data_IF_654344620261
#
_entry.id   IF_654344620261
#
_cell.length_a   1.000
_cell.length_b   1.000
_cell.length_c   1.000
_cell.angle_alpha   90.00
_cell.angle_beta   90.00
_cell.angle_gamma   90.00
#
_symmetry.space_group_name_H-M   'P 1'
#
loop_
_entity.id
_entity.type
_entity.pdbx_description
1 polymer ?
#
# COMPACT_ATOMS: atom_id res chain seq x y z
N UNK A 1 -1.77 6.11 -0.57
CA UNK A 1 -0.58 6.77 -0.54
C UNK A 1 -0.43 7.92 0.22
N UNK A 2 -1.27 9.02 0.44
CA UNK A 2 -0.10 10.02 1.47
C UNK A 2 -0.46 9.50 2.63
N UNK A 3 -1.43 9.11 3.31
CA UNK A 3 -1.67 8.59 4.60
C UNK A 3 -0.50 7.06 4.68
N UNK A 4 0.10 5.94 3.63
CA UNK A 4 1.34 5.24 3.40
C UNK A 4 2.29 5.89 4.21
N UNK A 5 3.07 6.92 3.53
CA UNK A 5 4.17 7.70 3.31
C UNK A 5 4.64 8.43 4.70
N UNK A 6 3.32 8.63 5.30
CA UNK A 6 3.26 9.41 6.55
C UNK A 6 3.23 8.33 7.65
N UNK A 7 2.42 6.92 7.49
CA UNK A 7 2.95 6.03 8.18
C UNK A 7 4.06 5.20 8.52
N UNK A 8 4.73 5.18 7.47
CA UNK A 8 6.28 4.91 7.06
C UNK A 8 7.06 5.70 7.68
N UNK A 9 6.84 6.73 7.39
CA UNK A 9 7.69 7.63 8.79
C UNK A 9 7.43 8.02 9.77
N UNK A 10 6.50 7.54 10.44
CA UNK A 10 6.52 7.35 11.76
C UNK A 10 6.64 6.00 12.18
N UNK A 11 6.98 5.18 10.98
CA UNK A 11 7.72 3.84 11.52
C UNK A 11 9.08 3.77 12.14
N UNK A 12 9.62 4.87 10.81
CA UNK A 12 11.08 4.91 10.59
C UNK A 12 11.66 5.56 12.19
N UNK A 13 10.62 6.98 12.34
CA UNK A 13 11.23 7.01 13.74
C UNK A 13 10.63 6.68 15.16
N UNK A 14 9.91 5.39 15.19
CA UNK A 14 9.96 4.44 16.38
C UNK A 14 10.63 3.32 15.91
N UNK A 15 11.87 3.25 14.72
CA UNK A 15 13.17 2.26 14.65
C UNK A 15 13.92 1.88 15.90
N UNK A 16 13.64 0.45 16.16
CA UNK A 16 14.97 0.36 17.15
C UNK A 16 16.29 0.50 16.94
N UNK A 17 16.65 -0.04 16.18
CA UNK A 17 18.30 0.49 15.20
C UNK A 17 17.87 1.30 13.57
N UNK A 18 19.23 1.46 13.27
CA UNK A 18 19.30 2.39 12.18
C UNK A 18 18.78 1.21 10.47
N UNK A 19 18.98 0.01 10.83
CA UNK A 19 18.29 -1.12 9.44
C UNK A 19 16.78 -0.73 9.34
N UNK A 20 16.06 -0.90 10.62
CA UNK A 20 14.89 -0.69 10.47
C UNK A 20 14.51 0.46 9.88
N UNK A 21 15.19 1.50 10.37
CA UNK A 21 14.58 2.91 9.73
C UNK A 21 15.40 3.29 8.38
N UNK A 22 16.27 3.09 8.01
CA UNK A 22 16.54 2.87 6.45
C UNK A 22 15.41 1.71 5.76
N UNK A 23 14.91 1.14 6.30
CA UNK A 23 13.96 0.19 5.41
C UNK A 23 12.42 1.11 5.10
N UNK A 24 12.11 1.45 6.57
CA UNK A 24 10.69 2.48 6.23
C UNK A 24 11.09 3.65 6.21
N UNK A 25 12.60 4.18 6.01
CA UNK A 25 12.59 5.15 4.79
C UNK A 25 12.49 5.27 3.64
N UNK A 26 13.06 4.12 3.33
CA UNK A 26 13.15 3.42 1.67
C UNK A 26 11.44 3.77 1.17
N UNK A 27 10.87 2.53 2.11
CA UNK A 27 9.28 2.79 1.74
C UNK A 27 8.57 3.91 1.80
N UNK A 28 8.89 4.86 2.51
CA UNK A 28 8.26 5.92 2.49
C UNK A 28 8.67 6.76 0.91
N UNK A 29 10.18 7.12 0.54
CA UNK A 29 10.52 7.22 -0.45
C UNK A 29 9.79 6.62 -1.57
N UNK A 30 9.98 5.37 -2.01
CA UNK A 30 9.06 5.05 -3.25
C UNK A 30 7.06 4.91 -3.08
N UNK A 31 6.59 5.40 -2.10
CA UNK A 31 5.74 5.80 -2.41
C UNK A 31 5.56 7.42 -2.40
N UNK A 32 6.14 8.03 -2.20
CA UNK A 32 6.61 9.77 -2.65
C UNK A 32 6.83 9.93 -3.87
N UNK A 33 7.86 8.44 -4.51
CA UNK A 33 7.94 8.46 -6.28
C UNK A 33 6.49 7.76 -6.85
N UNK A 34 5.78 7.23 -6.36
CA UNK A 34 4.55 6.56 -6.73
C UNK A 34 3.25 7.72 -6.64
N UNK A 35 3.27 8.24 -5.59
CA UNK A 35 2.70 9.85 -5.78
C UNK A 35 2.99 10.92 -6.91
N UNK A 36 3.93 10.91 -7.00
CA UNK A 36 4.63 11.68 -7.81
C UNK A 36 4.20 11.48 -9.56
N UNK A 37 3.93 10.01 -9.74
CA UNK A 37 4.00 9.61 -10.94
C UNK A 37 2.04 9.14 -11.29
N UNK A 38 1.22 9.19 -9.86
CA UNK A 38 -0.21 9.40 -9.66
C UNK A 38 -0.63 11.01 -10.36
N UNK A 39 0.48 12.11 -9.90
CA UNK A 39 -0.10 13.46 -10.24
C UNK A 39 -0.12 13.53 -11.75
N UNK A 40 1.47 13.01 -12.26
CA UNK A 40 1.56 13.13 -13.75
C UNK A 40 0.43 12.44 -14.69
N UNK A 41 -0.41 10.63 -14.22
CA UNK A 41 -1.61 10.75 -14.51
C UNK A 41 -2.26 11.37 -14.64
N UNK A 42 -2.92 12.04 -13.30
CA UNK A 42 -4.07 12.77 -13.26
C UNK A 42 -3.76 14.34 -14.17
N UNK A 43 -2.91 15.05 -14.09
CA UNK A 43 -2.53 16.11 -14.84
C UNK A 43 -2.51 15.51 -16.59
N UNK A 44 -2.62 14.30 -16.91
CA UNK A 44 -2.71 13.83 -18.26
C UNK A 44 -4.20 13.65 -18.72
N UNK A 45 -4.94 13.02 -17.63
CA UNK A 45 -6.18 13.18 -17.96
C UNK A 45 -7.11 14.75 -17.23
N UNK A 46 -6.62 15.39 -17.41
CA UNK A 46 -7.31 16.73 -16.58
C UNK A 46 -7.36 16.87 -15.15
N UNK A 47 -7.34 15.81 -14.74
CA UNK A 47 -7.93 15.43 -12.99
C UNK A 47 -6.88 16.10 -12.15
N UNK A 48 -7.83 17.23 -11.23
CA UNK A 48 -6.79 17.63 -9.77
C UNK A 48 -6.99 17.02 -9.01
N UNK A 49 -5.56 16.38 -8.53
CA UNK A 49 -5.87 15.45 -7.09
C UNK A 49 -6.57 16.02 -5.80
N UNK A 50 -5.82 17.48 -5.60
CA UNK A 50 -6.23 18.53 -4.56
C UNK A 50 -7.26 18.90 -4.56
N UNK A 51 -8.38 18.62 -5.36
CA UNK A 51 -10.06 18.35 -5.07
C UNK A 51 -11.00 17.45 -5.00
N UNK A 52 -10.16 16.61 -4.61
CA UNK A 52 -10.74 15.25 -4.61
C UNK A 52 -10.78 14.58 -3.39
N UNK A 53 -12.01 14.29 -2.79
CA UNK A 53 -12.08 13.96 -1.32
C UNK A 53 -12.05 12.39 -1.51
N UNK A 54 -11.50 11.85 -0.30
CA UNK A 54 -11.34 9.70 0.00
C UNK A 54 -12.59 9.76 -0.02
N UNK A 55 -13.37 8.30 -1.05
CA UNK A 55 -14.51 7.65 -0.51
C UNK A 55 -14.48 7.10 1.03
N UNK A 56 -15.56 6.40 1.21
CA UNK A 56 -15.45 5.25 2.50
C UNK A 56 -14.52 4.54 2.95
N UNK A 57 -14.45 3.81 1.75
CA UNK A 57 -13.34 2.62 2.19
C UNK A 57 -11.79 2.98 2.27
N UNK A 58 -11.54 4.42 1.37
CA UNK A 58 -10.47 4.69 1.45
C UNK A 58 -10.09 5.55 2.98
N UNK A 59 -10.88 6.25 2.97
CA UNK A 59 -10.58 6.87 4.35
C UNK A 59 -10.67 5.84 5.62
N UNK A 60 -11.35 4.78 5.62
CA UNK A 60 -11.63 3.75 7.08
C UNK A 60 -10.29 3.11 6.90
N UNK A 61 -9.59 3.03 5.44
CA UNK A 61 -7.99 2.28 5.63
C UNK A 61 -6.78 3.16 5.84
N UNK A 62 -7.51 4.28 5.69
CA UNK A 62 -6.24 5.30 5.81
C UNK A 62 -6.08 6.16 7.34
N UNK A 63 -7.09 6.21 7.91
CA UNK A 63 -7.87 5.99 9.21
C UNK A 63 -6.95 5.19 10.18
N UNK A 64 -7.57 4.11 9.93
CA UNK A 64 -6.38 2.86 10.20
C UNK A 64 -5.04 3.26 10.51
N UNK A 65 -4.65 3.05 9.05
CA UNK A 65 -3.21 2.98 9.04
C UNK A 65 -2.22 4.14 10.07
N UNK A 66 -3.21 5.39 9.97
CA UNK A 66 -2.56 5.86 10.79
C UNK A 66 -2.56 6.00 12.01
N UNK A 67 -4.13 5.78 12.81
CA UNK A 67 -4.29 5.55 14.26
C UNK A 67 -3.10 4.15 14.04
N UNK A 68 -2.77 3.29 13.76
CA UNK A 68 -2.03 1.74 13.69
C UNK A 68 -0.98 2.61 14.44
N UNK A 69 0.23 3.42 13.01
CA UNK A 69 1.21 3.88 12.94
C UNK A 69 1.07 4.57 14.32
N UNK A 70 0.10 5.97 15.14
CA UNK A 70 0.47 6.88 16.34
C UNK A 70 0.82 6.12 17.18
N UNK A 71 -0.03 4.77 17.64
CA UNK A 71 -0.24 4.71 19.18
C UNK A 71 -0.18 3.23 19.20
N UNK A 72 1.04 2.17 18.38
CA UNK A 72 1.19 1.20 17.82
C UNK A 72 3.29 1.03 17.82
N UNK A 73 3.74 0.03 18.38
CA UNK A 73 5.20 -0.31 17.91
C UNK A 73 5.29 -0.83 16.45
N UNK A 74 6.67 -0.75 16.17
CA UNK A 74 6.91 -1.05 14.80
C UNK A 74 6.30 -2.36 14.43
N UNK A 75 5.98 -3.65 15.29
CA UNK A 75 5.75 -5.01 14.53
C UNK A 75 4.22 -4.69 14.21
N UNK A 76 3.53 -4.36 15.27
CA UNK A 76 1.77 -3.57 14.42
C UNK A 76 1.81 -2.65 13.50
N UNK A 77 2.81 -1.59 13.46
CA UNK A 77 2.78 -1.09 11.88
C UNK A 77 2.92 -1.88 10.88
N UNK A 78 4.00 -2.36 10.61
CA UNK A 78 4.61 -3.31 10.02
C UNK A 78 3.39 -4.73 9.76
N UNK A 79 2.52 -5.12 10.41
CA UNK A 79 1.12 -5.98 10.18
C UNK A 79 0.30 -5.48 9.58
N UNK A 80 0.00 -3.75 10.00
CA UNK A 80 -0.85 -3.50 9.14
C UNK A 80 -0.13 -2.92 7.75
N UNK A 81 0.83 -2.92 7.33
CA UNK A 81 1.65 -1.70 6.32
C UNK A 81 1.79 -3.33 5.35
N UNK A 82 1.87 -4.23 5.46
CA UNK A 82 2.59 -5.53 5.05
C UNK A 82 1.45 -6.23 3.58
N UNK A 83 0.25 -5.97 4.31
CA UNK A 83 -1.06 -6.69 3.49
C UNK A 83 -1.18 -5.93 2.22
N UNK A 84 -0.95 -4.50 1.80
CA UNK A 84 -0.85 -4.05 1.14
C UNK A 84 0.27 -4.08 0.01
N UNK A 85 1.20 -4.35 0.10
CA UNK A 85 2.89 -4.67 -0.59
C UNK A 85 2.52 -6.54 -0.96
N UNK A 86 2.01 -7.60 0.17
CA UNK A 86 1.97 -8.64 -0.40
C UNK A 86 0.66 -8.70 -0.91
N UNK A 87 0.00 -8.23 -1.27
CA UNK A 87 -1.48 -8.17 -2.04
C UNK A 87 -1.41 -7.81 -3.52
N UNK A 88 -0.49 -6.50 -3.59
CA UNK A 88 0.10 -6.04 -4.93
C UNK A 88 1.16 -6.67 -5.07
N UNK A 89 1.82 -7.56 -4.97
CA UNK A 89 2.89 -8.58 -5.41
C UNK A 89 2.40 -9.70 -5.90
N UNK A 90 1.72 -10.53 -4.65
CA UNK A 90 0.42 -11.54 -5.50
C UNK A 90 -0.21 -11.30 -6.79
N UNK A 91 -0.74 -10.18 -7.12
CA UNK A 91 -1.40 -9.89 -8.23
C UNK A 91 -0.73 -9.56 -8.97
N UNK A 92 0.07 -8.39 -9.08
CA UNK A 92 0.90 -8.12 -10.03
C UNK A 92 2.01 -10.13 -10.63
N UNK A 93 2.35 -10.23 -9.72
CA UNK A 93 3.06 -12.39 -10.11
C UNK A 93 1.94 -13.10 -11.15
N UNK A 94 0.62 -12.69 -10.44
CA UNK A 94 -0.64 -13.25 -11.17
C UNK A 94 -1.22 -13.05 -12.68
N UNK A 95 -0.87 -11.48 -13.03
CA UNK A 95 -0.98 -11.31 -14.21
C UNK A 95 0.30 -11.08 -15.03
N UNK A 96 1.45 -11.23 -14.63
CA UNK A 96 2.58 -11.39 -15.46
C UNK A 96 2.39 -12.36 -15.98
N UNK A 97 2.62 -12.42 -17.59
CA UNK A 97 3.26 -13.69 -18.81
C UNK A 97 4.49 -13.17 -18.65
N UNK A 98 5.68 -14.51 -19.45
CA UNK A 98 6.51 -14.45 -19.74
C UNK A 98 7.28 -12.99 -20.27
N UNK A 99 6.08 -12.73 -21.85
CA UNK A 99 6.05 -10.86 -21.93
C UNK A 99 5.07 -10.06 -22.05
N UNK A 100 5.09 -9.00 -21.09
CA UNK A 100 4.31 -8.35 -20.83
C UNK A 100 3.71 -7.53 -22.00
N UNK A 101 2.32 -8.00 -22.46
CA UNK A 101 2.23 -6.80 -23.69
C UNK A 101 2.35 -5.04 -23.31
N UNK A 102 2.15 -4.72 -24.08
CA UNK A 102 1.75 -3.10 -23.89
C UNK A 102 0.70 -2.84 -24.14
N UNK A 103 0.54 -2.42 -22.78
CA UNK A 103 -0.79 -1.87 -22.69
C UNK A 103 -1.02 -0.58 -21.70
N UNK A 104 -2.06 0.21 -21.09
CA UNK A 104 -2.12 0.99 -19.84
C UNK A 104 -1.93 0.32 -18.56
N UNK A 105 -2.25 -0.87 -18.39
CA UNK A 105 -1.29 -1.74 -17.23
C UNK A 105 -0.20 -2.05 -17.04
N UNK A 106 0.55 -2.06 -18.20
CA UNK A 106 1.97 -2.85 -17.96
C UNK A 106 2.47 -2.37 -17.25
N UNK A 107 2.84 -1.44 -16.88
CA UNK A 107 3.47 -0.96 -15.89
C UNK A 107 3.20 -1.01 -14.67
N UNK A 108 1.86 -0.94 -14.60
CA UNK A 108 1.62 -1.72 -12.96
C UNK A 108 2.03 -3.03 -12.90
N UNK A 109 1.70 -3.84 -13.77
CA UNK A 109 2.04 -5.11 -13.55
C UNK A 109 3.60 -5.04 -13.29
N UNK A 110 4.59 -4.78 -14.39
CA UNK A 110 5.72 -4.93 -14.29
C UNK A 110 6.57 -4.40 -12.60
N UNK A 111 5.88 -3.27 -11.89
CA UNK A 111 6.08 -2.87 -11.09
C UNK A 111 6.15 -3.60 -9.98
N UNK A 112 4.56 -4.20 -9.80
CA UNK A 112 4.52 -4.68 -8.99
C UNK A 112 4.78 -6.75 -9.17
N UNK A 113 5.10 -7.64 -10.43
CA UNK A 113 5.59 -8.19 -10.39
C UNK A 113 6.96 -8.59 -10.34
N UNK A 114 7.69 -7.43 -9.98
CA UNK A 114 9.49 -7.31 -9.59
C UNK A 114 9.89 -8.05 -8.38
N UNK A 115 11.42 -8.64 -8.64
CA UNK A 115 12.12 -9.42 -7.61
C UNK A 115 12.22 -8.03 -6.42
N UNK A 116 12.62 -6.56 -7.05
CA UNK A 116 12.93 -6.11 -5.95
C UNK A 116 11.40 -5.55 -4.85
N UNK A 117 10.20 -5.35 -5.73
CA UNK A 117 9.26 -5.35 -4.52
C UNK A 117 8.37 -6.31 -3.75
N UNK A 118 8.69 -7.92 -4.65
CA UNK A 118 9.04 -9.02 -3.79
C UNK A 118 10.16 -8.86 -2.67
N UNK A 119 10.99 -8.53 -2.74
CA UNK A 119 12.25 -8.50 -1.61
C UNK A 119 11.91 -7.27 -0.63
N UNK A 120 11.03 -6.53 -1.44
CA UNK A 120 10.86 -4.86 0.09
C UNK A 120 9.63 -5.72 0.88
N UNK A 121 8.79 -6.46 -0.09
CA UNK A 121 7.82 -6.86 0.78
C UNK A 121 8.15 -8.07 1.63
N UNK A 122 9.45 -8.92 1.42
CA UNK A 122 9.84 -9.90 2.15
C UNK A 122 10.02 -9.14 4.00
N UNK A 123 10.94 -8.13 3.01
CA UNK A 123 11.66 -7.31 4.47
C UNK A 123 10.81 -7.01 5.36
N UNK A 124 9.27 -6.21 5.21
CA UNK A 124 8.35 -5.81 6.18
C UNK A 124 7.70 -7.11 6.16
N UNK A 125 7.70 -8.25 6.03
CA UNK A 125 6.99 -9.71 6.65
C UNK A 125 8.38 -9.89 8.03
N UNK A 126 9.50 -10.06 7.36
CA UNK A 126 10.64 -10.47 8.61
C UNK A 126 10.54 -9.09 9.90
N UNK A 127 9.75 -7.95 9.68
CA UNK A 127 9.87 -6.61 10.72
C UNK A 127 8.72 -7.06 11.78
N UNK A 128 7.56 -7.97 10.93
CA UNK A 128 6.40 -8.66 12.26
C UNK A 128 7.17 -10.08 12.69
N UNK A 129 7.92 -10.63 11.88
CA UNK A 129 8.17 -12.03 12.50
C UNK A 129 9.24 -11.39 13.76
N UNK A 130 10.07 -10.19 13.86
CA UNK A 130 11.28 -9.93 14.77
C UNK A 130 10.67 -9.07 15.75
N UNK A 131 9.41 -8.33 15.67
CA UNK A 131 8.87 -7.01 16.36
C UNK A 131 7.93 -7.41 16.56
N UNK A 132 6.48 -8.05 16.39
CA UNK A 132 5.31 -8.05 16.65
C UNK A 132 5.51 -9.03 17.97
N UNK A 133 5.01 -8.04 19.29
CA UNK A 133 5.28 -8.57 20.58
C UNK A 133 3.94 -9.73 20.75
N UNK A 134 2.86 -9.72 20.54
CA UNK A 134 1.36 -10.64 19.99
C UNK A 134 1.48 -10.73 19.01
N UNK A 135 1.22 -12.66 18.55
CA UNK A 135 1.21 -12.82 17.67
C UNK A 135 -0.78 -12.67 17.21
N UNK A 136 -1.10 -12.77 17.84
CA UNK A 136 -3.12 -12.45 17.75
C UNK A 136 -3.22 -11.37 17.52
N UNK A 137 -2.67 -10.43 18.03
CA UNK A 137 -2.84 -9.08 17.78
C UNK A 137 -2.50 -8.55 16.26
N UNK A 138 -0.96 -9.18 16.11
CA UNK A 138 -0.47 -8.83 14.82
C UNK A 138 -1.49 -9.22 13.28
N UNK A 139 -1.80 -10.52 14.01
CA UNK A 139 -2.88 -11.39 12.89
C UNK A 139 -4.15 -10.94 12.75
N UNK A 140 -4.91 -9.94 14.08
CA UNK A 140 -5.87 -8.82 13.77
C UNK A 140 -5.60 -7.86 12.81
N UNK A 141 -4.51 -7.22 13.26
CA UNK A 141 -4.75 -6.28 12.09
C UNK A 141 -3.97 -6.67 10.83
N UNK A 142 -3.68 -7.82 10.58
CA UNK A 142 -3.14 -7.69 9.07
C UNK A 142 -4.24 -8.04 8.58
N UNK A 143 -5.44 -8.83 9.27
CA UNK A 143 -6.61 -9.27 8.60
C UNK A 143 -7.30 -8.12 8.34
N UNK A 144 -7.36 -7.27 9.16
CA UNK A 144 -8.55 -5.88 9.43
C UNK A 144 -7.51 -5.05 8.02
N UNK A 145 -6.67 -4.84 7.81
CA UNK A 145 -5.89 -4.32 6.62
C UNK A 145 -6.54 -5.34 5.73
N UNK A 146 -6.58 -6.13 5.23
CA UNK A 146 -6.56 -7.32 4.13
C UNK A 146 -8.21 -7.07 3.70
N UNK A 147 -8.67 -6.74 5.12
CA UNK A 147 -10.03 -6.52 4.34
C UNK A 147 -10.65 -5.06 4.04
N UNK A 148 -9.45 -4.05 4.40
CA UNK A 148 -9.54 -2.63 3.68
C UNK A 148 -9.05 -2.38 2.64
N UNK A 149 -8.34 -3.93 1.79
CA UNK A 149 -7.67 -3.68 0.85
C UNK A 149 -9.17 -4.26 -0.15
N UNK A 150 -9.36 -5.02 0.32
CA UNK A 150 -10.57 -5.74 -0.26
C UNK A 150 -11.84 -4.91 -0.57
N UNK A 151 -12.00 -3.73 0.25
CA UNK A 151 -13.09 -2.91 0.31
C UNK A 151 -12.98 -1.88 -0.76
N UNK A 152 -11.37 -1.61 -0.41
CA UNK A 152 -10.73 -0.31 -1.48
C UNK A 152 -11.18 -0.81 -2.98
N UNK A 153 -10.67 -1.76 -3.46
CA UNK A 153 -10.90 -2.47 -4.73
C UNK A 153 -12.24 -2.98 -5.13
N UNK A 154 -12.99 -3.01 -3.84
CA UNK A 154 -14.37 -3.40 -4.56
C UNK A 154 -15.39 -1.79 -5.06
N UNK A 155 -15.12 -0.84 -4.17
CA UNK A 155 -15.44 0.63 -3.98
C UNK A 155 -14.76 0.91 -5.69
N UNK A 156 -13.72 0.60 -5.89
CA UNK A 156 -13.23 1.35 -7.13
C UNK A 156 -14.28 0.34 -8.57
N UNK A 157 -14.09 -0.72 -8.31
CA UNK A 157 -15.54 -1.75 -9.08
C UNK A 157 -16.76 -1.21 -9.45
N UNK A 158 -17.35 -0.84 -8.06
CA UNK A 158 -18.25 -0.28 -8.14
C UNK A 158 -18.58 0.51 -8.70
N UNK A 159 -17.64 1.72 -8.35
CA UNK A 159 -18.12 3.08 -8.96
C UNK A 159 -17.54 3.04 -10.56
N UNK A 160 -17.18 1.79 -11.10
CA UNK A 160 -16.63 1.75 -12.94
C UNK A 160 -18.29 1.53 -13.80
N UNK A 161 -18.93 0.48 -12.78
CA UNK A 161 -20.46 -0.49 -12.92
C UNK A 161 -21.05 1.02 -13.03
N UNK A 162 -21.57 1.54 -12.41
CA UNK A 162 -22.22 3.30 -11.91
C UNK A 162 -22.18 4.04 -13.11
N UNK A 163 -20.56 3.52 -13.71
CA UNK A 163 -20.66 5.08 -14.50
C UNK A 163 -20.72 4.79 -16.11
N UNK A 164 -20.30 2.99 -16.36
CA UNK A 164 -20.75 2.41 -17.46
C UNK A 164 -22.77 2.10 -17.58
N UNK A 165 -23.90 2.65 -16.65
CA UNK A 165 -25.19 2.55 -16.87
C UNK A 165 -25.62 4.21 -17.23
N UNK A 166 -24.68 4.72 -16.91
CA UNK A 166 -25.46 6.45 -16.92
C UNK A 166 -24.93 6.42 -18.70
N UNK A 167 -23.59 6.07 -19.59
CA UNK A 167 -23.05 6.27 -20.63
C UNK A 167 -24.13 5.51 -21.45
#
# INVERSE_FOLDING_TARGET
>A
LRAFARAYSIAAAKSPDWKIFELFHTLAGGVKEELQLHQNYAAKWGVNLETITPGFSTRRYTDFLLATAWSNNIGAIAAAMTPCMRLYTFLGQQLATPEIPEHQYSEWIRTYSSQDFEHLTQKLEKVIDNYANNIQEAESIYCYAMLCERDFFQAAWEMAGVISVIT
#
